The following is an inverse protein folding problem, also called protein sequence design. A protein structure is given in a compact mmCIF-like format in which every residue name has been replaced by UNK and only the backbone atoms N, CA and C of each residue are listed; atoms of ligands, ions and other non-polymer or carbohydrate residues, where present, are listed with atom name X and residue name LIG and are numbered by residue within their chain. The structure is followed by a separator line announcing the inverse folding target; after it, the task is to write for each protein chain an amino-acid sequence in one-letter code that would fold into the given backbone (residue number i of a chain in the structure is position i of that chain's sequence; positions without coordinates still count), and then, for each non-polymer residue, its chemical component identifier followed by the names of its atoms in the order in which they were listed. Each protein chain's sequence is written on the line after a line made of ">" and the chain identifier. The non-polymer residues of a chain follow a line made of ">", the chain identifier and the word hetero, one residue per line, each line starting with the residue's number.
data_IF_433841147847
#
_entry.id   IF_433841147847
#
_cell.length_a   1.000
_cell.length_b   1.000
_cell.length_c   1.000
_cell.angle_alpha   90.00
_cell.angle_beta   90.00
_cell.angle_gamma   90.00
#
_symmetry.space_group_name_H-M   'P 1'
#
loop_
_entity.id
_entity.type
_entity.pdbx_description
1 polymer ?
#
# COMPACT_ATOMS: atom_id res chain seq x y z
N UNK A 1 -12.10 8.19 23.58
CA UNK A 1 -11.87 9.76 23.55
C UNK A 1 -11.45 9.82 22.10
N UNK A 2 -11.81 10.60 21.45
CA UNK A 2 -11.34 10.97 20.14
C UNK A 2 -10.17 11.72 20.32
N UNK A 3 -8.74 11.33 19.72
CA UNK A 3 -8.16 12.43 19.88
C UNK A 3 -8.37 13.34 19.35
N UNK A 4 -8.19 14.31 19.58
CA UNK A 4 -8.21 16.12 19.42
C UNK A 4 -8.00 16.18 17.83
N UNK A 5 -8.81 17.47 16.99
CA UNK A 5 -8.47 17.21 15.14
C UNK A 5 -6.70 17.41 15.25
N UNK A 6 -6.54 16.46 14.22
CA UNK A 6 -4.70 16.72 13.93
C UNK A 6 -4.73 16.83 12.77
N UNK A 7 -4.63 17.84 12.34
CA UNK A 7 -3.88 18.59 11.28
C UNK A 7 -2.53 17.40 10.57
N UNK A 8 -2.63 16.55 9.78
CA UNK A 8 -1.81 15.86 8.87
C UNK A 8 -0.79 16.67 7.91
N UNK A 9 0.30 17.44 7.59
CA UNK A 9 1.18 17.43 6.58
C UNK A 9 1.52 16.78 5.56
N UNK A 10 1.42 17.01 4.52
CA UNK A 10 1.92 15.60 3.42
C UNK A 10 2.22 16.65 2.07
N UNK A 11 2.54 15.82 0.75
CA UNK A 11 2.58 16.45 -0.28
C UNK A 11 1.35 15.46 -1.24
N UNK A 12 0.08 16.53 -2.33
CA UNK A 12 -0.61 16.44 -2.69
C UNK A 12 -0.51 17.25 -4.20
N UNK A 13 -1.33 16.23 -4.90
CA UNK A 13 -1.62 16.57 -6.20
C UNK A 13 -2.87 17.34 -6.36
N UNK A 14 -3.10 18.63 -7.30
CA UNK A 14 -4.28 19.12 -7.23
C UNK A 14 -5.08 18.98 -8.38
N UNK A 15 -4.05 18.25 -9.78
CA UNK A 15 -4.88 17.92 -10.66
C UNK A 15 -3.88 17.15 -11.86
N UNK A 16 -4.26 16.82 -12.66
CA UNK A 16 -4.01 15.72 -13.55
C UNK A 16 -2.33 15.94 -13.93
N UNK A 17 -1.77 17.27 -13.79
CA UNK A 17 -0.29 17.62 -13.74
C UNK A 17 0.72 16.56 -13.28
N UNK A 18 0.05 15.79 -11.87
CA UNK A 18 0.58 15.57 -10.99
C UNK A 18 1.85 15.86 -10.76
N UNK A 19 2.07 17.29 -10.35
CA UNK A 19 3.22 18.15 -9.64
C UNK A 19 2.39 17.97 -8.12
N UNK A 20 3.21 17.62 -7.55
CA UNK A 20 2.25 17.08 -5.74
C UNK A 20 3.61 18.93 -5.06
N UNK A 21 2.04 19.29 -4.17
CA UNK A 21 2.49 20.62 -3.45
C UNK A 21 2.58 20.21 -2.03
N UNK A 22 3.18 20.76 -1.01
CA UNK A 22 2.89 20.49 0.24
C UNK A 22 1.41 21.21 0.49
N UNK A 23 0.56 20.22 1.45
CA UNK A 23 -0.53 20.42 1.94
C UNK A 23 -1.09 20.13 3.58
N UNK A 24 -2.04 20.61 3.98
CA UNK A 24 -2.33 19.80 5.36
C UNK A 24 -3.92 19.57 5.01
N UNK A 25 -4.46 18.53 5.97
CA UNK A 25 -5.73 18.18 5.75
C UNK A 25 -6.02 17.50 7.39
N UNK A 26 -7.34 17.98 7.36
CA UNK A 26 -7.87 16.77 8.64
C UNK A 26 -8.10 15.77 8.08
N UNK A 27 -7.65 14.83 8.72
CA UNK A 27 -8.05 12.85 8.35
C UNK A 27 -9.12 12.87 9.27
N UNK A 28 -9.95 11.76 8.57
CA UNK A 28 -10.95 10.73 9.10
C UNK A 28 -10.50 11.17 11.32
N UNK A 29 -11.59 10.92 11.76
CA UNK A 29 -11.54 10.75 13.33
C UNK A 29 -10.91 9.07 13.11
N UNK A 30 -9.81 9.07 14.39
CA UNK A 30 -9.40 7.81 14.85
C UNK A 30 -10.66 6.85 15.21
N UNK A 31 -10.35 6.31 14.83
CA UNK A 31 -11.93 4.66 14.72
C UNK A 31 -11.29 3.80 15.79
N UNK A 32 -11.94 3.01 16.29
CA UNK A 32 -12.28 2.33 17.32
C UNK A 32 -11.04 1.15 17.00
N UNK A 33 -10.92 0.93 15.78
CA UNK A 33 -10.11 -0.42 15.19
C UNK A 33 -9.21 0.66 14.28
N UNK A 34 -8.64 1.42 14.30
CA UNK A 34 -7.91 1.78 13.90
C UNK A 34 -6.41 2.39 14.39
N UNK A 35 -5.30 2.45 14.03
CA UNK A 35 -3.90 2.71 14.55
C UNK A 35 -3.58 4.11 13.97
N UNK A 36 -3.09 4.80 14.49
CA UNK A 36 -2.14 6.30 13.98
C UNK A 36 -1.04 6.20 13.77
N UNK A 37 0.02 6.11 12.94
CA UNK A 37 1.15 5.66 12.37
C UNK A 37 1.94 7.27 12.06
N UNK A 38 3.16 7.28 13.10
CA UNK A 38 4.23 8.23 12.72
C UNK A 38 4.94 7.75 11.07
N UNK A 39 4.47 8.18 10.11
CA UNK A 39 5.71 8.07 8.87
C UNK A 39 6.86 8.58 8.78
N UNK A 40 7.75 7.31 8.34
CA UNK A 40 9.13 7.20 8.51
C UNK A 40 9.79 7.06 7.21
N UNK A 41 9.18 6.35 6.20
CA UNK A 41 9.50 5.77 5.01
C UNK A 41 8.29 5.71 4.13
N UNK A 42 8.48 6.45 2.95
CA UNK A 42 7.38 5.27 1.81
C UNK A 42 8.21 5.01 0.87
N UNK A 43 7.93 3.97 -0.31
CA UNK A 43 7.91 3.91 -1.27
C UNK A 43 7.19 4.71 -2.25
N UNK A 44 8.14 4.58 -3.30
CA UNK A 44 7.50 5.09 -4.62
C UNK A 44 7.03 4.31 -5.51
N UNK A 45 6.15 3.70 -6.15
CA UNK A 45 5.50 3.04 -7.01
C UNK A 45 4.77 3.66 -8.44
N UNK A 46 4.93 2.44 -9.31
CA UNK A 46 4.17 3.32 -10.65
C UNK A 46 2.82 3.23 -10.37
N UNK A 47 1.95 2.69 -9.42
CA UNK A 47 0.74 2.96 -9.17
C UNK A 47 0.57 4.43 -8.51
N UNK A 48 1.59 4.75 -7.80
CA UNK A 48 1.42 6.69 -7.17
C UNK A 48 1.33 7.17 -8.21
N UNK A 49 2.50 7.20 -9.16
CA UNK A 49 2.05 7.88 -10.59
C UNK A 49 1.07 8.09 -11.42
N UNK A 50 0.46 6.63 -11.38
CA UNK A 50 -0.67 6.59 -12.17
C UNK A 50 -2.04 7.21 -11.68
N UNK A 51 -1.87 7.18 -10.19
CA UNK A 51 -3.15 7.98 -9.31
C UNK A 51 -2.60 9.50 -9.56
N UNK A 52 -1.27 9.85 -9.26
CA UNK A 52 -1.43 11.42 -9.20
C UNK A 52 -1.60 11.78 -10.56
N UNK A 53 -1.71 11.13 -12.10
CA UNK A 53 -1.23 11.90 -12.85
C UNK A 53 -3.35 11.77 -13.66
N UNK A 54 -4.03 10.93 -12.81
CA UNK A 54 -5.32 10.05 -13.70
C UNK A 54 -5.41 9.34 -14.97
N UNK A 55 -4.32 8.39 -14.80
CA UNK A 55 -3.65 7.65 -15.55
C UNK A 55 -4.25 6.49 -15.30
N UNK A 56 -5.15 6.14 -14.32
CA UNK A 56 -6.36 4.78 -14.17
C UNK A 56 -7.61 5.42 -14.18
N UNK A 57 -7.77 6.67 -14.17
CA UNK A 57 -9.02 7.14 -14.90
C UNK A 57 -9.36 8.67 -13.57
N UNK A 58 -10.05 9.28 -13.90
CA UNK A 58 -10.48 10.27 -13.13
C UNK A 58 -10.26 10.41 -11.46
N UNK A 59 -8.86 10.97 -10.66
CA UNK A 59 -8.52 11.26 -9.21
C UNK A 59 -9.57 12.22 -8.42
N UNK A 60 -10.02 11.87 -7.18
CA UNK A 60 -10.11 13.06 -6.87
C UNK A 60 -9.30 13.65 -6.22
N UNK A 61 -8.86 14.91 -6.88
CA UNK A 61 -8.51 15.82 -6.15
C UNK A 61 -8.25 16.62 -4.98
N UNK A 62 -8.10 17.19 -3.89
CA UNK A 62 -6.18 16.86 -3.52
C UNK A 62 -6.12 15.27 -3.29
N UNK A 63 -5.19 14.83 -3.74
CA UNK A 63 -4.44 13.46 -3.66
C UNK A 63 -3.35 13.18 -2.99
N UNK A 64 -2.57 12.83 -1.65
CA UNK A 64 -1.36 12.16 -1.59
C UNK A 64 -1.16 11.07 -1.68
N UNK A 65 -0.48 10.72 -2.16
CA UNK A 65 -0.24 9.22 -2.78
C UNK A 65 0.66 8.83 -1.70
N UNK A 66 1.34 7.21 -2.04
CA UNK A 66 2.10 6.33 -1.39
C UNK A 66 1.35 5.30 -0.33
N UNK A 67 1.90 3.90 -0.80
CA UNK A 67 1.03 2.85 -0.38
C UNK A 67 2.16 1.93 -0.30
N UNK A 68 3.64 2.15 0.25
CA UNK A 68 4.40 1.44 0.32
C UNK A 68 5.30 1.95 1.84
N UNK A 69 4.78 1.95 2.57
CA UNK A 69 4.01 2.83 4.08
C UNK A 69 5.34 1.98 5.17
N UNK A 70 6.05 2.72 5.81
CA UNK A 70 6.59 2.26 6.76
C UNK A 70 6.74 3.56 8.34
N UNK A 71 6.41 2.71 9.15
CA UNK A 71 6.43 4.18 10.60
C UNK A 71 5.64 3.40 11.82
N UNK A 72 5.69 4.36 12.73
CA UNK A 72 5.81 3.93 14.08
C UNK A 72 4.22 4.46 14.74
N UNK A 73 3.59 2.95 15.62
CA UNK A 73 2.03 3.54 16.00
C UNK A 73 2.10 4.63 17.04
N UNK A 74 1.58 5.32 16.80
CA UNK A 74 1.53 7.24 17.99
C UNK A 74 0.62 7.11 18.64
N UNK A 75 -0.96 6.46 18.03
CA UNK A 75 -1.90 5.92 18.60
C UNK A 75 -2.55 4.96 18.62
N UNK A 76 -3.63 4.61 19.02
CA UNK A 76 -4.38 3.42 18.96
C UNK A 76 -5.57 3.84 19.24
N UNK A 77 -6.87 2.75 18.81
CA UNK A 77 -8.63 2.80 18.85
C UNK A 77 -8.84 2.21 19.97
N UNK A 78 -9.67 2.22 20.65
CA UNK A 78 -9.97 1.39 21.48
C UNK A 78 -10.06 -0.04 21.44
N UNK A 79 -10.86 -0.79 20.12
CA UNK A 79 -10.67 -2.02 20.40
C UNK A 79 -9.35 -2.48 19.85
N UNK A 80 -8.38 -1.82 19.21
CA UNK A 80 -6.95 -2.67 18.69
C UNK A 80 -6.82 -3.45 19.90
N UNK A 81 -6.14 -4.74 19.67
CA UNK A 81 -5.64 -5.43 20.61
C UNK A 81 -4.41 -6.04 20.35
N UNK A 82 -4.31 -6.07 18.87
CA UNK A 82 -2.69 -6.56 17.95
C UNK A 82 -1.45 -5.55 17.80
N UNK A 83 -2.09 -4.56 18.22
CA UNK A 83 -0.67 -3.18 17.77
C UNK A 83 -0.84 -2.10 19.20
N UNK A 84 0.39 -2.21 19.79
CA UNK A 84 0.75 -0.83 20.66
C UNK A 84 1.24 0.35 19.77
N UNK A 85 1.13 1.59 20.94
CA UNK A 85 2.09 2.35 20.35
C UNK A 85 3.50 2.41 21.08
N UNK A 86 3.78 2.48 19.71
CA UNK A 86 6.21 2.40 19.48
C UNK A 86 5.59 1.12 18.60
N UNK A 87 4.79 0.23 18.25
CA UNK A 87 5.67 -0.72 17.50
C UNK A 87 5.67 0.07 15.96
N UNK A 88 6.59 -0.55 15.29
CA UNK A 88 7.06 -0.52 13.76
C UNK A 88 6.47 -1.23 12.91
N UNK A 89 5.92 -0.56 12.14
CA UNK A 89 4.46 -1.63 10.83
C UNK A 89 4.69 -1.05 9.91
N UNK A 90 4.68 -1.70 8.99
CA UNK A 90 4.18 -1.00 7.46
C UNK A 90 2.97 -0.99 6.54
N UNK A 91 2.41 -0.11 5.99
CA UNK A 91 1.17 -0.24 5.96
C UNK A 91 1.20 -0.54 4.08
N UNK A 92 0.09 -0.91 3.26
CA UNK A 92 0.54 -1.82 1.70
C UNK A 92 -0.70 -0.80 1.29
N UNK A 93 -0.88 -1.66 -0.23
CA UNK A 93 -2.19 -0.62 -0.61
C UNK A 93 -3.64 -0.64 -0.52
N UNK A 94 -3.96 -1.39 0.93
CA UNK A 94 -5.49 -1.35 1.45
C UNK A 94 -4.85 -1.08 2.62
N UNK A 95 -6.02 0.09 3.42
CA UNK A 95 -6.45 0.97 4.79
C UNK A 95 -7.47 0.12 5.81
N UNK A 96 -8.55 -0.65 4.48
CA UNK A 96 -9.30 -1.24 5.31
C UNK A 96 -10.49 -2.26 4.39
N UNK A 97 -11.33 -3.16 5.13
CA UNK A 97 -12.17 -3.71 3.81
C UNK A 97 -13.39 -3.98 5.34
N UNK A 98 -14.38 -4.52 4.82
CA UNK A 98 -15.43 -5.06 5.28
C UNK A 98 -14.99 -5.98 6.63
N UNK A 99 -14.60 -7.26 6.52
CA UNK A 99 -14.06 -7.83 7.32
C UNK A 99 -15.15 -8.88 7.97
N UNK A 100 -16.29 -8.89 7.06
CA UNK A 100 -17.60 -9.49 7.53
C UNK A 100 -18.15 -8.70 8.98
N UNK A 101 -17.98 -7.24 9.34
CA UNK A 101 -18.33 -6.66 10.52
C UNK A 101 -19.74 -6.35 10.77
N UNK A 102 -20.40 -6.47 9.57
CA UNK A 102 -21.70 -6.04 9.16
C UNK A 102 -22.46 -7.53 9.07
N UNK A 103 -23.29 -8.06 10.43
CA UNK A 103 -23.75 -9.40 10.43
C UNK A 103 -24.77 -9.18 9.03
N UNK A 104 -25.60 -7.90 8.42
CA UNK A 104 -26.26 -7.43 7.44
C UNK A 104 -25.42 -8.20 6.00
N UNK A 105 -24.74 -7.72 6.37
CA UNK A 105 -23.71 -7.54 4.74
C UNK A 105 -22.89 -7.85 4.55
N UNK A 106 -23.32 -9.71 4.36
CA UNK A 106 -22.12 -10.60 3.89
C UNK A 106 -21.44 -10.10 2.76
N UNK A 107 -19.89 -10.57 3.02
CA UNK A 107 -19.11 -10.33 2.02
C UNK A 107 -18.66 -11.63 1.82
N UNK A 108 -18.45 -12.11 0.57
CA UNK A 108 -18.24 -13.57 0.41
C UNK A 108 -16.28 -13.42 0.40
N UNK A 109 -15.37 -12.61 0.09
CA UNK A 109 -14.31 -12.83 -0.18
C UNK A 109 -13.69 -12.33 0.95
N UNK A 110 -14.08 -11.53 1.82
CA UNK A 110 -13.79 -11.24 3.50
C UNK A 110 -14.09 -13.15 3.97
N UNK A 111 -14.73 -13.41 4.17
CA UNK A 111 -15.39 -14.65 4.30
C UNK A 111 -14.14 -15.69 4.17
N UNK A 112 -13.61 -15.52 2.77
CA UNK A 112 -12.99 -16.99 2.47
C UNK A 112 -11.42 -16.26 2.63
N UNK A 113 -11.01 -15.69 3.30
CA UNK A 113 -9.89 -14.66 3.73
C UNK A 113 -9.29 -13.90 2.33
N UNK A 114 -9.71 -13.74 1.27
CA UNK A 114 -9.60 -12.61 0.04
C UNK A 114 -9.84 -11.15 0.20
N UNK A 115 -10.01 -10.82 1.11
CA UNK A 115 -10.47 -9.59 1.97
C UNK A 115 -9.04 -8.59 0.66
N UNK A 116 -8.68 -9.08 -0.10
CA UNK A 116 -7.59 -7.91 -0.85
C UNK A 116 -8.46 -7.50 -1.92
N UNK A 117 -9.50 -8.59 -2.01
CA UNK A 117 -10.81 -7.98 -3.22
C UNK A 117 -12.14 -7.58 -3.03
N UNK A 118 -12.25 -7.33 -1.61
CA UNK A 118 -13.47 -6.73 -0.49
C UNK A 118 -13.69 -5.83 -1.86
N UNK A 119 -15.58 -5.70 -2.31
CA UNK A 119 -15.89 -4.66 -2.94
C UNK A 119 -16.25 -3.19 -2.05
N UNK A 120 -16.02 -3.44 -0.98
CA UNK A 120 -16.11 -2.40 0.08
C UNK A 120 -14.97 -2.32 0.24
N UNK A 121 -14.00 -2.42 0.18
CA UNK A 121 -12.49 -1.94 0.61
C UNK A 121 -12.11 -0.58 0.40
N UNK A 122 -11.20 -0.12 1.23
CA UNK A 122 -10.47 1.33 1.04
C UNK A 122 -9.20 1.11 0.47
N UNK A 123 -9.03 1.52 -0.22
CA UNK A 123 -6.91 1.38 -0.96
C UNK A 123 -6.37 2.71 -0.09
N UNK A 124 -5.48 2.29 -0.33
CA UNK A 124 -4.58 3.34 0.88
C UNK A 124 -4.65 4.90 -0.04
N UNK A 125 -4.72 4.85 -0.90
CA UNK A 125 -4.46 6.24 -1.74
C UNK A 125 -6.12 5.86 -2.53
N UNK A 126 -6.27 7.42 -2.93
CA UNK A 126 -7.78 7.55 -3.86
C UNK A 126 -8.61 6.83 -3.41
N UNK A 127 -9.36 6.19 -2.54
CA UNK A 127 -10.29 5.98 -2.10
C UNK A 127 -11.07 6.39 -1.39
N UNK A 128 -12.33 6.25 -1.10
CA UNK A 128 -13.23 6.65 0.24
C UNK A 128 -13.73 5.90 0.83
N UNK A 129 -13.98 5.93 2.24
CA UNK A 129 -14.88 5.42 3.30
C UNK A 129 -16.56 5.40 2.85
N UNK A 130 -17.46 4.49 3.67
CA UNK A 130 -18.84 4.45 3.26
C UNK A 130 -19.25 5.87 3.61
N UNK A 131 -18.61 6.63 4.52
CA UNK A 131 -19.00 7.79 5.22
C UNK A 131 -18.17 9.02 4.37
N UNK A 132 -17.96 8.59 3.35
CA UNK A 132 -17.59 9.92 2.61
C UNK A 132 -15.93 10.49 2.41
N UNK A 133 -15.84 9.81 3.66
CA UNK A 133 -14.34 10.70 4.14
C UNK A 133 -13.44 10.23 3.41
N UNK A 134 -12.16 10.80 3.22
CA UNK A 134 -11.08 10.28 1.83
C UNK A 134 -9.85 9.52 2.60
N UNK A 135 -9.44 8.66 2.06
CA UNK A 135 -7.74 7.96 2.45
C UNK A 135 -7.06 9.06 1.48
N UNK A 136 -5.79 9.43 2.32
CA UNK A 136 -4.71 9.56 2.09
C UNK A 136 -3.77 8.77 2.27
N UNK A 137 -2.96 9.14 1.06
CA UNK A 137 -1.74 8.19 1.24
C UNK A 137 -0.34 8.14 2.04
N UNK A 138 0.77 7.93 2.29
CA UNK A 138 1.71 7.48 3.10
C UNK A 138 2.99 8.68 2.88
N UNK A 139 2.91 9.63 1.06
CA UNK A 139 3.10 10.67 1.15
C UNK A 139 3.16 11.91 2.32
N UNK A 140 2.55 11.89 3.50
CA UNK A 140 2.24 12.94 4.72
C UNK A 140 3.19 12.13 5.86
N UNK A 141 3.00 13.05 6.75
CA UNK A 141 3.61 12.74 8.08
C UNK A 141 3.16 11.74 8.95
N UNK A 142 1.87 11.30 9.30
CA UNK A 142 1.01 10.50 9.53
C UNK A 142 -0.03 9.74 8.58
N UNK A 143 -0.65 8.53 8.39
CA UNK A 143 -1.68 7.97 8.29
C UNK A 143 -2.19 7.44 9.27
N UNK A 144 -3.68 7.01 9.09
CA UNK A 144 -4.45 6.53 10.08
C UNK A 144 -5.38 5.13 8.86
N UNK A 145 -4.91 3.82 9.60
CA UNK A 145 -5.68 2.34 9.09
C UNK A 145 -6.11 2.04 9.67
N UNK A 146 -6.85 0.72 9.11
CA UNK A 146 -7.48 0.01 9.79
C UNK A 146 -6.16 -1.19 10.88
N UNK A 147 -6.25 -1.93 11.74
CA UNK A 147 -5.07 -2.19 12.53
C UNK A 147 -4.86 -3.41 11.58
N UNK A 148 -6.08 -4.15 11.29
CA UNK A 148 -5.47 -5.52 10.50
C UNK A 148 -5.00 -5.14 9.17
N UNK A 149 -4.38 -3.86 8.43
CA UNK A 149 -3.76 -3.46 7.23
C UNK A 149 -2.42 -2.90 7.79
N UNK A 150 -2.17 -3.31 9.11
CA UNK A 150 -0.83 -2.24 9.49
C UNK A 150 -0.32 -3.76 10.13
N UNK A 151 1.26 -4.00 9.89
CA UNK A 151 2.01 -5.38 10.01
C UNK A 151 3.24 -5.10 10.66
N UNK A 152 3.39 -5.40 11.33
CA UNK A 152 4.26 -5.53 12.04
C UNK A 152 5.69 -5.75 11.25
N UNK A 153 6.91 -4.95 11.26
CA UNK A 153 7.84 -5.28 10.77
C UNK A 153 9.24 -5.90 11.28
N UNK A 154 10.02 -7.61 10.92
CA UNK A 154 10.92 -7.69 11.85
C UNK A 154 12.46 -6.50 12.04
N UNK A 155 12.73 -6.54 13.35
CA UNK A 155 13.98 -5.99 13.33
C UNK A 155 14.85 -6.26 12.81
N UNK A 156 15.25 -7.07 12.14
CA UNK A 156 16.14 -7.32 11.09
C UNK A 156 16.22 -6.79 9.69
N UNK A 157 14.88 -6.35 9.22
CA UNK A 157 14.86 -5.97 8.43
C UNK A 157 14.43 -4.18 8.17
N UNK A 158 15.58 -3.34 7.50
CA UNK A 158 15.67 -2.40 7.85
C UNK A 158 14.25 -1.42 7.15
N UNK A 159 13.70 0.21 7.32
CA UNK A 159 12.54 0.47 7.20
C UNK A 159 12.47 0.66 5.34
N UNK A 160 13.64 0.92 4.86
CA UNK A 160 13.91 1.29 3.70
C UNK A 160 13.80 -0.27 2.51
N UNK A 161 14.04 -0.78 3.27
CA UNK A 161 13.94 -2.24 2.27
C UNK A 161 12.63 -2.98 2.74
N UNK A 162 11.61 -3.07 3.94
CA UNK A 162 10.73 -3.33 4.19
C UNK A 162 9.40 -2.46 3.24
N UNK A 163 9.63 -1.22 2.93
CA UNK A 163 8.95 -0.25 2.20
C UNK A 163 8.07 -0.91 0.81
N UNK A 164 9.12 -1.18 -0.03
CA UNK A 164 8.64 -1.37 -1.24
C UNK A 164 7.93 -3.20 -1.44
N UNK A 165 8.51 -3.67 0.14
CA UNK A 165 7.69 -5.26 0.40
C UNK A 165 6.19 -5.37 0.69
N UNK A 166 6.11 -3.97 0.91
CA UNK A 166 4.07 -3.72 1.21
C UNK A 166 3.29 -3.56 -0.08
N UNK A 167 4.11 -3.51 -1.01
CA UNK A 167 3.23 -3.34 -2.46
C UNK A 167 3.96 -4.49 -3.21
N UNK A 168 5.38 -4.03 -3.94
CA UNK A 168 5.60 -5.12 -5.31
C UNK A 168 6.10 -6.09 -4.41
N UNK A 169 6.86 -6.18 -2.99
CA UNK A 169 7.34 -7.54 -2.48
C UNK A 169 5.59 -8.76 -1.71
N UNK A 170 4.65 -8.44 -1.45
CA UNK A 170 3.42 -8.67 -1.40
C UNK A 170 2.74 -9.53 -3.04
N UNK A 171 3.02 -8.82 -3.92
CA UNK A 171 2.66 -8.66 -5.20
C UNK A 171 3.25 -10.02 -5.85
N UNK A 172 4.09 -9.95 -6.10
CA UNK A 172 4.89 -10.85 -6.22
C UNK A 172 5.31 -12.45 -5.37
N UNK A 173 5.22 -12.23 -4.42
CA UNK A 173 5.23 -13.30 -3.00
C UNK A 173 4.20 -14.14 -2.95
N UNK A 174 3.02 -13.68 -2.91
CA UNK A 174 1.31 -13.89 -2.94
C UNK A 174 1.34 -15.53 -4.08
N UNK A 175 1.36 -14.73 -5.01
CA UNK A 175 1.14 -15.95 -6.42
C UNK A 175 2.10 -17.12 -6.50
N UNK A 176 4.18 -16.66 -5.62
CA UNK A 176 4.68 -17.66 -5.35
C UNK A 176 4.38 -18.71 -4.64
N UNK A 177 3.86 -18.10 -3.80
CA UNK A 177 3.38 -19.32 -2.17
C UNK A 177 2.00 -20.05 -2.95
N UNK A 178 1.19 -19.45 -3.45
CA UNK A 178 0.08 -19.90 -3.85
C UNK A 178 0.11 -21.05 -4.90
N UNK A 179 0.81 -20.95 -5.63
CA UNK A 179 1.27 -21.85 -6.76
C UNK A 179 2.68 -23.03 -6.04
N UNK A 180 2.65 -23.07 -4.84
CA UNK A 180 4.00 -23.71 -4.10
C UNK A 180 5.68 -23.98 -4.82
N UNK A 181 5.88 -22.91 -5.64
CA UNK A 181 7.20 -22.92 -5.84
C UNK A 181 8.52 -23.34 -4.99
N UNK A 182 9.17 -24.28 -5.01
CA UNK A 182 9.95 -24.57 -4.36
C UNK A 182 11.51 -24.74 -4.94
N UNK A 183 12.05 -25.59 -3.90
CA UNK A 183 14.03 -25.44 -4.95
C UNK A 183 13.80 -26.42 -5.80
N UNK A 184 14.55 -26.24 -7.11
CA UNK A 184 15.05 -26.57 -8.05
C UNK A 184 13.62 -25.87 -9.34
N UNK A 185 12.41 -25.37 -9.11
CA UNK A 185 11.50 -24.83 -9.67
C UNK A 185 12.31 -23.64 -10.47
N UNK A 186 11.59 -23.96 -12.02
CA UNK A 186 12.21 -22.59 -13.02
C UNK A 186 11.30 -21.40 -13.44
N UNK A 187 11.47 -20.67 -12.89
CA UNK A 187 10.24 -19.41 -12.79
C UNK A 187 10.45 -18.45 -13.96
N UNK A 188 9.62 -18.34 -14.87
CA UNK A 188 9.65 -16.91 -15.73
C UNK A 188 8.83 -15.36 -14.94
N UNK A 189 10.47 -14.56 -15.67
CA UNK A 189 10.11 -13.45 -15.13
C UNK A 189 10.28 -12.34 -15.86
N UNK A 190 9.18 -11.82 -16.73
CA UNK A 190 8.73 -10.99 -17.97
C UNK A 190 9.01 -9.51 -17.58
N UNK A 191 10.21 -8.64 -17.50
CA UNK A 191 10.21 -7.43 -17.12
C UNK A 191 11.14 -7.35 -15.80
N UNK A 192 12.26 -6.38 -15.93
CA UNK A 192 12.91 -6.26 -14.69
C UNK A 192 12.76 -4.45 -14.44
N UNK A 193 11.41 -4.61 -14.06
CA UNK A 193 11.57 -3.56 -13.03
C UNK A 193 10.81 -3.12 -11.82
N UNK A 194 10.11 -2.14 -11.06
CA UNK A 194 9.96 -2.77 -9.63
C UNK A 194 9.64 -4.11 -8.94
N UNK A 195 8.56 -4.93 -9.53
CA UNK A 195 7.95 -5.79 -9.77
C UNK A 195 9.15 -7.06 -9.84
N UNK A 196 9.75 -6.59 -10.73
CA UNK A 196 10.85 -8.08 -11.37
C UNK A 196 11.87 -8.39 -10.73
N UNK A 197 12.43 -7.12 -10.44
CA UNK A 197 13.60 -7.30 -9.52
C UNK A 197 13.31 -8.14 -8.17
N UNK A 198 12.50 -7.63 -7.42
CA UNK A 198 11.88 -8.18 -6.19
C UNK A 198 11.41 -9.96 -6.53
N UNK A 199 10.80 -10.06 -7.81
CA UNK A 199 10.63 -11.60 -7.50
C UNK A 199 11.80 -12.10 -8.23
N UNK A 200 12.65 -11.57 -8.36
CA UNK A 200 13.80 -12.92 -8.77
C UNK A 200 14.57 -12.85 -7.26
N UNK A 201 14.44 -12.00 -6.58
CA UNK A 201 14.96 -12.55 -5.51
C UNK A 201 14.27 -13.36 -4.49
N UNK A 202 12.79 -12.79 -4.32
CA UNK A 202 12.03 -14.38 -3.61
C UNK A 202 12.07 -15.63 -4.38
N UNK A 203 12.21 -15.52 -5.89
CA UNK A 203 12.34 -16.78 -6.26
C UNK A 203 14.05 -17.75 -6.10
N UNK A 204 14.81 -16.97 -6.08
CA UNK A 204 16.15 -17.44 -5.33
C UNK A 204 16.05 -17.84 -3.98
N UNK A 205 15.45 -17.19 -3.49
CA UNK A 205 15.59 -16.93 -1.37
C UNK A 205 14.31 -18.69 -1.42
N UNK A 206 13.15 -18.78 -2.46
CA UNK A 206 12.91 -20.46 -2.40
C UNK A 206 13.80 -21.43 -2.63
N UNK A 207 15.18 -21.48 -3.18
CA UNK A 207 16.04 -22.28 -4.51
C UNK A 207 15.34 -22.14 -5.33
N UNK A 208 14.13 -21.74 -6.22
CA UNK A 208 13.92 -22.05 -7.16
C UNK A 208 14.85 -20.96 -8.37
N UNK A 209 15.20 -21.48 -9.20
CA UNK A 209 16.07 -20.54 -10.71
C UNK A 209 15.12 -19.44 -11.13
N UNK A 210 15.56 -18.22 -11.27
CA UNK A 210 14.46 -17.54 -12.12
C UNK A 210 15.18 -17.38 -13.43
N UNK A 211 14.30 -17.33 -14.20
CA UNK A 211 14.51 -17.29 -15.87
C UNK A 211 13.79 -15.39 -16.12
N UNK A 212 14.73 -14.73 -16.54
CA UNK A 212 14.52 -13.21 -16.67
C UNK A 212 14.50 -13.09 -18.10
N UNK A 213 13.24 -12.18 -18.14
CA UNK A 213 13.47 -12.15 -19.91
C UNK A 213 13.16 -10.54 -20.18
N UNK A 214 13.88 -10.13 -20.86
CA UNK A 214 13.93 -9.04 -20.95
C UNK A 214 13.19 -7.94 -22.39
N UNK A 215 12.02 -7.59 -22.00
CA UNK A 215 11.29 -7.01 -23.67
C UNK A 215 11.62 -5.74 -23.59
N UNK A 216 12.60 -5.47 -24.71
CA UNK A 216 13.28 -3.55 -24.41
C UNK A 216 12.39 -3.51 -25.95
N UNK A 217 11.47 -2.22 -25.54
CA UNK A 217 10.85 -2.05 -26.47
C UNK A 217 11.65 -0.89 -27.10
N UNK A 218 11.88 -1.13 -28.61
CA UNK A 218 12.66 -0.32 -28.86
C UNK A 218 11.89 1.21 -29.78
N UNK A 219 12.50 2.00 -27.89
CA UNK A 219 11.70 3.86 -28.39
C UNK A 219 12.40 3.93 -30.14
N UNK A 220 11.49 4.15 -31.27
CA UNK A 220 11.55 4.72 -32.21
C UNK A 220 12.01 5.95 -32.04
N UNK A 221 12.97 6.69 -32.37
CA UNK A 221 13.55 8.06 -31.85
C UNK A 221 12.64 8.75 -32.86
N UNK A 222 11.86 9.74 -32.24
CA UNK A 222 11.31 10.83 -33.02
C UNK A 222 12.42 10.99 -33.57
N UNK A 223 12.37 11.30 -35.00
CA UNK A 223 13.24 12.42 -36.14
C UNK A 223 12.44 13.73 -35.77
N UNK A 224 13.45 14.34 -34.99
CA UNK A 224 12.77 16.11 -35.28
C UNK A 224 13.24 16.23 -36.65
N UNK A 225 12.34 16.54 -37.24
CA UNK A 225 12.38 17.43 -38.51
C UNK A 225 11.54 18.15 -38.37
#
# INVERSE_FOLDING_TARGET
>A
MSAAPRTFSGYAAFDKTGECKPWQFEPRPLGAEDVEIKVTHCGICGSDVHTVDSGWGPTPYPCVAGHEIVGNVVAVGLSVKSLAVGDRVGVGAQAWACLNRDPNDHCRDCADGEDAVCDQGVFTINAAYKDGSRQQGGFADFIRVDNNYAFKIPDALPSDAAAPLMCAGATVFTPLKQEGVKAGDRVGVIGIGGLGHIAIQFIRALGAVPSPSLVRRRRRRRSVL
#
